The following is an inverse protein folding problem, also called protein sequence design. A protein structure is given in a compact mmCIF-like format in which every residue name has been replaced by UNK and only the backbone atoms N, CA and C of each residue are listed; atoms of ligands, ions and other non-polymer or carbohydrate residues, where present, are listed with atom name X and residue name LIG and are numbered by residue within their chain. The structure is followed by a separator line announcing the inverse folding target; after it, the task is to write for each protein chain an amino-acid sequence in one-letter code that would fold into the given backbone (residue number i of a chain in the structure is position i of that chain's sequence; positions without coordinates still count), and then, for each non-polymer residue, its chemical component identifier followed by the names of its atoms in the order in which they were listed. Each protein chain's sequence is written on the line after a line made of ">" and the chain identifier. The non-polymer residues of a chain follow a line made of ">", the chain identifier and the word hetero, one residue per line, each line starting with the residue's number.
data_IF_546546340186
#
_entry.id   IF_546546340186
#
_cell.length_a   1.000
_cell.length_b   1.000
_cell.length_c   1.000
_cell.angle_alpha   90.00
_cell.angle_beta   90.00
_cell.angle_gamma   90.00
#
_symmetry.space_group_name_H-M   'P 1'
#
loop_
_entity.id
_entity.type
_entity.pdbx_description
1 polymer ?
#
# COMPACT_ATOMS: atom_id res chain seq x y z
N UNK A 1 39.00 11.74 3.59
CA UNK A 1 37.91 12.88 3.40
C UNK A 1 36.51 12.21 3.75
N UNK A 2 35.74 12.33 4.69
CA UNK A 2 34.83 11.85 5.51
C UNK A 2 33.61 11.66 4.38
N UNK A 3 32.88 10.58 4.02
CA UNK A 3 32.66 10.26 2.58
C UNK A 3 30.58 10.39 3.02
N UNK A 4 30.40 11.96 3.03
CA UNK A 4 28.91 12.05 3.32
C UNK A 4 28.21 11.68 2.37
N UNK A 5 26.87 11.77 2.40
CA UNK A 5 25.87 11.18 1.28
C UNK A 5 26.82 9.26 1.18
N UNK A 6 26.94 8.60 1.73
CA UNK A 6 27.90 7.58 1.13
C UNK A 6 26.61 6.22 0.80
N UNK A 7 25.15 6.86 0.69
CA UNK A 7 23.86 6.41 -0.03
C UNK A 7 23.68 6.61 -0.84
N UNK A 8 24.29 7.85 -1.66
CA UNK A 8 24.01 8.54 -2.62
C UNK A 8 24.56 8.54 -4.10
N UNK A 9 24.40 6.79 -4.62
CA UNK A 9 25.15 6.65 -5.87
C UNK A 9 24.59 7.08 -7.15
N UNK A 10 25.21 7.40 -8.16
CA UNK A 10 25.19 7.38 -9.67
C UNK A 10 23.55 6.88 -9.79
N UNK A 11 23.78 5.67 -9.44
CA UNK A 11 22.36 4.45 -9.66
C UNK A 11 21.35 5.30 -9.11
N UNK A 12 21.21 5.26 -8.02
CA UNK A 12 20.40 6.59 -7.52
C UNK A 12 19.55 7.77 -7.57
N UNK A 13 20.74 8.43 -8.31
CA UNK A 13 20.57 10.19 -9.28
C UNK A 13 20.11 9.38 -10.55
N UNK A 14 20.54 8.52 -11.31
CA UNK A 14 20.39 8.45 -12.48
C UNK A 14 19.47 6.68 -12.68
N UNK A 15 18.53 6.53 -12.05
CA UNK A 15 17.75 5.50 -11.97
C UNK A 15 17.21 4.78 -13.74
N UNK A 16 17.58 3.61 -14.49
CA UNK A 16 16.98 2.99 -15.88
C UNK A 16 15.27 3.54 -15.33
N UNK A 17 14.91 3.16 -16.19
CA UNK A 17 13.24 3.06 -15.98
C UNK A 17 12.83 2.03 -15.27
N UNK A 18 13.14 0.75 -15.56
CA UNK A 18 13.11 -0.45 -14.75
C UNK A 18 12.90 -0.36 -13.40
N UNK A 19 13.80 0.68 -13.50
CA UNK A 19 14.44 1.00 -11.36
C UNK A 19 13.83 2.19 -10.63
N UNK A 20 13.43 3.08 -11.35
CA UNK A 20 12.27 4.07 -10.91
C UNK A 20 11.18 3.40 -9.79
N UNK A 21 10.76 2.39 -10.37
CA UNK A 21 9.67 1.68 -9.58
C UNK A 21 10.70 1.07 -8.54
N UNK A 22 11.69 1.22 -7.84
CA UNK A 22 12.76 0.70 -6.65
C UNK A 22 12.67 1.09 -5.85
N UNK A 23 11.34 0.97 -4.46
CA UNK A 23 11.35 2.36 -3.45
C UNK A 23 12.96 1.49 -3.00
N UNK A 24 13.63 0.88 -2.50
CA UNK A 24 14.88 1.18 -1.92
C UNK A 24 15.72 1.95 -2.59
N UNK A 25 15.74 2.59 -3.84
CA UNK A 25 16.43 3.93 -4.44
C UNK A 25 15.52 5.03 -3.98
N UNK A 26 14.63 5.18 -4.21
CA UNK A 26 13.89 6.31 -3.32
C UNK A 26 14.46 6.47 -2.18
N UNK A 27 14.55 5.34 -1.26
CA UNK A 27 14.66 5.44 0.26
C UNK A 27 16.24 5.88 0.25
N UNK A 28 17.09 5.40 -0.23
CA UNK A 28 18.59 5.48 -0.89
C UNK A 28 18.50 7.17 -0.80
N UNK A 29 17.88 7.82 -1.60
CA UNK A 29 18.34 9.54 -1.75
C UNK A 29 17.54 10.33 -0.38
N UNK A 30 16.50 9.94 0.32
CA UNK A 30 15.88 10.69 1.44
C UNK A 30 16.36 10.16 2.59
N UNK A 31 17.73 9.22 2.45
CA UNK A 31 18.18 8.71 3.53
C UNK A 31 19.33 9.82 4.30
N UNK A 32 19.63 9.35 5.81
CA UNK A 32 19.46 10.84 6.77
C UNK A 32 21.10 11.17 6.43
N UNK A 33 21.91 10.51 5.84
CA UNK A 33 23.45 10.75 5.41
C UNK A 33 23.16 11.31 4.42
N UNK A 34 22.44 11.67 3.55
CA UNK A 34 22.50 12.41 2.35
C UNK A 34 21.79 14.25 2.99
N UNK A 35 20.62 13.71 3.97
CA UNK A 35 20.09 15.00 4.29
C UNK A 35 21.59 16.18 5.41
N UNK A 36 22.03 14.93 5.60
CA UNK A 36 23.30 15.68 7.03
C UNK A 36 24.46 15.97 5.93
N UNK A 37 25.06 15.63 4.96
CA UNK A 37 25.04 15.86 4.11
C UNK A 37 25.49 17.06 3.30
N UNK A 38 24.26 17.55 3.42
CA UNK A 38 23.46 18.56 2.70
C UNK A 38 23.45 19.67 3.44
N UNK A 39 23.18 19.35 4.70
CA UNK A 39 23.16 20.54 5.96
C UNK A 39 24.81 20.33 6.01
N UNK A 40 25.75 20.02 6.31
CA UNK A 40 27.17 20.04 6.48
C UNK A 40 27.98 21.04 4.98
N UNK A 41 27.38 20.97 4.01
CA UNK A 41 27.74 21.81 2.86
C UNK A 41 26.94 23.08 3.12
N UNK A 42 25.83 23.08 3.05
CA UNK A 42 24.91 24.51 3.64
C UNK A 42 25.76 25.45 4.30
N UNK A 43 26.72 24.79 5.76
CA UNK A 43 26.91 25.46 6.19
C UNK A 43 28.90 25.98 6.22
N UNK A 44 28.86 25.54 4.79
CA UNK A 44 30.46 25.05 4.15
C UNK A 44 30.28 25.82 2.71
N UNK A 45 29.63 27.06 2.55
CA UNK A 45 29.73 27.59 1.61
C UNK A 45 28.93 27.51 0.72
N UNK A 46 27.73 26.72 0.54
CA UNK A 46 25.98 25.97 -0.43
C UNK A 46 25.25 26.36 0.60
N UNK A 47 24.36 27.82 0.95
CA UNK A 47 23.49 28.22 1.64
C UNK A 47 22.64 27.38 1.00
N UNK A 48 22.07 27.42 -0.56
CA UNK A 48 21.38 26.87 -1.43
C UNK A 48 20.73 25.74 -1.03
N UNK A 49 21.53 24.61 -0.30
CA UNK A 49 21.18 23.34 -0.11
C UNK A 49 20.14 23.15 1.05
N UNK A 50 20.26 24.31 1.79
CA UNK A 50 19.41 24.03 3.12
C UNK A 50 18.23 23.85 3.09
N UNK A 51 17.29 24.50 1.88
CA UNK A 51 16.39 24.41 1.50
C UNK A 51 16.02 22.65 1.05
N UNK A 52 16.58 21.81 0.28
CA UNK A 52 16.89 20.78 -0.23
C UNK A 52 16.93 19.85 1.50
N UNK A 53 17.65 20.29 1.81
CA UNK A 53 17.73 19.45 3.29
C UNK A 53 16.84 19.38 4.05
N UNK A 54 15.73 20.53 4.37
CA UNK A 54 14.52 20.66 5.05
C UNK A 54 13.29 19.95 4.39
N UNK A 55 13.58 19.79 2.97
CA UNK A 55 12.57 19.41 2.21
C UNK A 55 12.76 17.55 2.60
N UNK A 56 13.86 17.34 2.32
CA UNK A 56 13.89 15.71 2.36
C UNK A 56 13.76 15.02 3.60
N UNK A 57 14.09 15.80 4.73
CA UNK A 57 14.15 15.49 6.15
C UNK A 57 12.22 15.57 6.31
N UNK A 58 11.61 16.37 5.96
CA UNK A 58 9.93 16.18 6.08
C UNK A 58 9.50 14.91 5.21
N UNK A 59 9.86 14.95 4.17
CA UNK A 59 9.72 13.58 3.28
C UNK A 59 9.94 12.50 4.18
N UNK A 60 11.30 12.52 4.92
CA UNK A 60 11.84 11.64 5.51
C UNK A 60 11.17 11.02 6.75
N UNK A 61 10.97 11.80 7.51
CA UNK A 61 9.91 12.30 8.58
C UNK A 61 8.79 11.32 8.20
N UNK A 62 7.86 11.53 7.53
CA UNK A 62 6.59 11.29 7.04
C UNK A 62 6.92 9.58 6.63
N UNK A 63 7.74 9.32 5.85
CA UNK A 63 8.27 7.79 5.40
C UNK A 63 8.18 6.90 6.60
N UNK A 64 9.19 8.02 7.81
CA UNK A 64 9.44 7.09 9.10
C UNK A 64 8.12 6.68 10.18
N UNK A 65 7.29 7.71 9.67
CA UNK A 65 5.99 7.06 10.34
C UNK A 65 4.83 6.13 9.67
N UNK A 66 4.93 6.66 8.22
CA UNK A 66 4.20 5.27 7.87
C UNK A 66 4.50 3.79 7.36
N UNK A 67 6.14 4.32 7.71
CA UNK A 67 6.92 2.53 8.09
C UNK A 67 7.19 1.93 8.94
N UNK A 68 6.80 2.04 10.58
CA UNK A 68 6.68 1.66 11.48
C UNK A 68 6.36 0.30 11.47
N UNK A 69 7.19 -0.89 11.57
CA UNK A 69 6.87 -2.61 11.13
C UNK A 69 6.74 -3.07 12.95
N UNK A 70 7.52 -2.71 13.64
CA UNK A 70 7.30 -2.99 15.38
C UNK A 70 7.28 -2.02 16.27
N UNK A 71 6.75 -2.98 17.35
CA UNK A 71 6.49 -2.02 18.27
C UNK A 71 7.87 -1.25 18.82
N UNK A 72 8.68 -1.91 19.04
CA UNK A 72 10.07 -1.54 19.27
C UNK A 72 10.89 -1.08 18.11
N UNK A 73 10.69 -0.33 16.98
CA UNK A 73 11.56 0.19 16.30
C UNK A 73 11.97 1.87 16.65
N UNK A 74 11.35 2.55 17.21
CA UNK A 74 11.50 3.68 17.80
C UNK A 74 12.96 3.32 18.59
N UNK A 75 12.87 2.87 19.51
CA UNK A 75 13.88 2.29 20.87
C UNK A 75 15.10 1.70 20.09
N UNK A 76 15.00 0.80 18.92
CA UNK A 76 15.97 0.32 18.50
C UNK A 76 16.77 0.80 17.73
N UNK A 77 15.93 2.33 16.94
CA UNK A 77 16.88 3.15 16.06
C UNK A 77 17.04 4.75 16.73
N UNK A 78 16.56 4.52 18.11
CA UNK A 78 16.59 5.77 18.96
C UNK A 78 15.78 6.61 18.36
N UNK A 79 14.88 6.84 17.44
CA UNK A 79 14.29 7.33 16.96
C UNK A 79 12.64 7.57 17.12
N UNK A 80 12.28 8.56 18.00
CA UNK A 80 10.66 8.74 18.46
C UNK A 80 10.19 8.76 17.34
N UNK A 81 10.17 9.07 16.17
CA UNK A 81 9.22 9.19 14.96
C UNK A 81 8.65 7.76 14.50
N UNK A 82 9.55 6.88 14.98
CA UNK A 82 9.57 5.37 14.50
C UNK A 82 8.62 4.89 15.40
N UNK A 83 7.92 5.73 16.19
CA UNK A 83 7.07 4.69 17.06
C UNK A 83 5.43 4.09 16.58
N UNK A 84 5.01 3.11 16.97
CA UNK A 84 3.83 2.84 16.59
C UNK A 84 2.59 4.30 17.19
N UNK A 85 1.47 4.56 16.53
CA UNK A 85 0.41 5.38 16.92
C UNK A 85 -0.48 4.51 18.12
N UNK A 86 0.00 5.16 19.30
CA UNK A 86 -0.86 4.80 20.51
C UNK A 86 -2.11 6.11 20.67
N UNK A 87 -2.63 6.00 22.03
CA UNK A 87 -3.06 6.87 22.75
C UNK A 87 -2.23 7.73 23.46
N UNK A 88 -1.15 7.12 23.73
CA UNK A 88 -0.35 7.64 24.87
C UNK A 88 0.11 9.51 24.39
N UNK A 89 -0.22 9.89 25.59
CA UNK A 89 -0.21 11.11 25.54
C UNK A 89 1.19 11.78 25.98
N UNK A 90 2.02 10.95 26.27
CA UNK A 90 3.43 11.47 26.62
C UNK A 90 3.94 11.82 25.16
N UNK A 91 3.67 11.67 24.22
CA UNK A 91 4.31 11.61 22.73
C UNK A 91 4.46 13.37 22.48
N UNK A 92 2.82 13.90 22.65
CA UNK A 92 2.68 15.23 22.56
C UNK A 92 2.56 15.14 20.85
N UNK A 93 3.47 16.73 20.69
CA UNK A 93 3.50 17.15 19.32
C UNK A 93 4.58 16.54 17.76
N UNK A 94 5.16 15.03 19.00
CA UNK A 94 5.39 14.40 17.92
C UNK A 94 5.09 13.08 17.68
N UNK A 95 3.76 13.09 18.47
CA UNK A 95 3.04 11.56 18.21
C UNK A 95 2.42 11.57 16.53
N UNK A 96 2.43 10.27 15.53
CA UNK A 96 2.27 9.99 14.53
C UNK A 96 1.51 10.71 13.71
N UNK A 97 0.13 10.61 14.20
CA UNK A 97 -1.31 11.39 14.44
C UNK A 97 -1.06 13.08 13.73
N UNK A 98 0.06 14.12 14.95
CA UNK A 98 -0.13 15.25 14.70
C UNK A 98 0.88 15.46 13.31
N UNK A 99 2.23 14.54 13.38
CA UNK A 99 3.06 14.18 12.17
C UNK A 99 2.52 14.40 10.89
N UNK A 100 1.73 13.30 10.53
CA UNK A 100 0.77 13.15 9.52
C UNK A 100 -0.11 13.99 9.29
N UNK A 101 -0.81 14.75 10.14
CA UNK A 101 -1.15 16.12 10.10
C UNK A 101 -0.40 17.37 9.49
N UNK A 102 0.59 17.51 10.41
CA UNK A 102 1.35 18.59 9.69
C UNK A 102 1.64 18.10 8.07
N UNK A 103 2.33 16.68 7.97
CA UNK A 103 2.59 16.72 6.77
C UNK A 103 1.81 17.25 5.55
N UNK A 104 -0.02 16.55 5.55
CA UNK A 104 -0.62 16.78 4.55
C UNK A 104 -1.51 18.01 5.13
N UNK A 105 -1.15 18.94 5.81
CA UNK A 105 -1.47 20.51 6.25
C UNK A 105 -0.13 21.69 5.12
N UNK A 106 0.69 21.13 5.10
CA UNK A 106 2.15 21.14 4.46
C UNK A 106 2.09 21.07 3.21
N UNK A 107 1.99 19.80 2.87
CA UNK A 107 1.45 19.75 1.13
C UNK A 107 0.04 20.28 0.65
N UNK A 108 -0.63 20.66 1.36
CA UNK A 108 -1.86 21.38 0.90
C UNK A 108 -1.51 22.70 0.87
N UNK A 109 -0.87 23.58 1.52
CA UNK A 109 -0.31 24.46 1.78
C UNK A 109 0.49 25.24 0.27
N UNK A 110 1.56 24.27 -0.03
CA UNK A 110 2.27 24.00 -0.79
C UNK A 110 1.42 24.21 -2.23
N UNK A 111 0.13 22.87 -2.39
CA UNK A 111 -0.32 23.04 -3.61
C UNK A 111 -1.32 24.52 -3.62
N UNK A 112 -1.77 24.60 -3.04
CA UNK A 112 -2.39 25.99 -2.74
C UNK A 112 -1.28 27.02 -3.39
N UNK A 113 -0.14 27.54 -3.11
CA UNK A 113 0.63 28.88 -3.38
C UNK A 113 1.33 28.48 -4.82
N UNK A 114 1.36 26.81 -5.41
CA UNK A 114 1.58 26.56 -6.61
C UNK A 114 0.27 27.27 -7.62
N UNK A 115 -0.93 26.85 -7.16
CA UNK A 115 -2.33 27.59 -8.03
C UNK A 115 -2.53 29.06 -8.13
N UNK A 116 -1.87 29.51 -6.58
CA UNK A 116 -2.14 30.84 -6.67
C UNK A 116 -1.36 31.35 -7.74
N UNK A 117 0.37 30.88 -7.85
CA UNK A 117 1.17 31.56 -8.65
C UNK A 117 1.12 31.07 -10.14
N UNK A 118 0.24 30.09 -10.33
CA UNK A 118 0.12 29.94 -11.37
C UNK A 118 1.55 29.01 -11.79
N UNK A 119 2.40 28.60 -11.00
CA UNK A 119 3.67 27.77 -11.34
C UNK A 119 3.60 26.76 -10.75
N UNK A 120 3.49 25.69 -11.44
CA UNK A 120 3.60 23.95 -11.18
C UNK A 120 5.13 23.60 -11.72
N UNK A 121 5.79 24.39 -12.21
CA UNK A 121 7.46 24.10 -12.58
C UNK A 121 8.01 23.75 -11.19
N UNK A 122 8.01 24.12 -10.09
CA UNK A 122 8.72 24.55 -9.01
C UNK A 122 7.82 23.46 -8.03
N UNK A 123 6.64 22.56 -8.13
CA UNK A 123 5.58 21.69 -7.44
C UNK A 123 5.93 20.74 -8.05
N UNK A 124 5.15 19.80 -7.33
CA UNK A 124 5.09 18.20 -7.23
C UNK A 124 3.94 18.25 -8.49
N UNK A 125 3.68 17.23 -8.97
CA UNK A 125 2.70 16.72 -10.01
C UNK A 125 1.14 16.56 -8.86
N UNK A 126 -0.18 17.16 -9.84
CA UNK A 126 -1.28 16.92 -9.33
C UNK A 126 -1.44 15.83 -8.49
N UNK A 127 -1.27 15.07 -9.25
CA UNK A 127 -1.47 13.35 -8.98
C UNK A 127 -0.57 13.03 -7.29
N UNK A 128 0.24 13.42 -6.60
CA UNK A 128 1.32 13.51 -6.15
C UNK A 128 0.95 14.36 -4.99
N UNK A 129 0.42 15.72 -4.95
CA UNK A 129 -0.31 16.39 -4.34
C UNK A 129 -1.38 15.88 -3.36
N UNK A 130 -2.16 14.99 -4.45
CA UNK A 130 -3.91 14.68 -3.94
C UNK A 130 -3.11 13.24 -3.08
N UNK A 131 -2.04 12.55 -4.05
CA UNK A 131 -2.06 11.45 -3.14
C UNK A 131 -1.22 10.99 -2.08
N UNK A 132 -1.11 11.93 -1.83
CA UNK A 132 -0.02 12.55 -0.34
C UNK A 132 -0.92 12.67 0.61
N UNK A 133 -1.67 13.98 0.41
CA UNK A 133 -2.81 14.33 1.38
C UNK A 133 -3.54 13.15 1.66
N UNK A 134 -4.20 12.34 0.66
CA UNK A 134 -4.74 11.19 0.77
C UNK A 134 -4.22 10.14 1.70
N UNK A 135 -3.74 9.79 1.44
CA UNK A 135 -2.70 8.82 1.90
C UNK A 135 -2.69 9.12 3.65
N UNK A 136 -2.24 10.30 3.67
CA UNK A 136 -1.76 11.35 5.17
C UNK A 136 -3.40 11.10 5.80
N UNK A 137 -4.03 11.41 5.27
CA UNK A 137 -5.44 11.61 5.78
C UNK A 137 -6.21 10.34 6.12
N UNK A 138 -5.78 9.39 5.42
CA UNK A 138 -6.69 7.92 5.41
C UNK A 138 -6.00 7.15 6.43
N UNK A 139 -4.82 7.14 6.63
CA UNK A 139 -3.81 6.76 7.61
C UNK A 139 -3.86 7.04 8.90
N UNK A 140 -4.56 8.44 9.38
CA UNK A 140 -5.04 9.08 10.10
C UNK A 140 -6.11 8.71 10.74
N UNK A 141 -7.79 8.46 9.77
CA UNK A 141 -8.35 8.21 10.10
C UNK A 141 -8.47 6.23 10.68
N UNK A 142 -7.61 5.77 10.02
CA UNK A 142 -7.56 4.29 10.41
C UNK A 142 -6.70 4.27 11.70
N UNK A 143 -6.20 5.03 11.72
CA UNK A 143 -5.85 5.25 13.21
C UNK A 143 -6.28 5.28 14.36
N UNK A 144 -7.51 6.54 14.25
CA UNK A 144 -8.68 6.86 15.28
C UNK A 144 -9.81 6.03 15.30
N UNK A 145 -10.20 5.38 14.34
CA UNK A 145 -10.47 4.20 13.95
C UNK A 145 -10.26 2.98 14.50
N UNK A 146 -9.42 2.35 14.59
CA UNK A 146 -8.93 1.43 14.92
C UNK A 146 -8.77 1.37 16.94
N UNK A 147 -8.02 2.16 17.27
CA UNK A 147 -7.86 2.80 18.69
C UNK A 147 -9.15 3.27 19.28
N UNK A 148 -9.88 3.82 18.81
CA UNK A 148 -11.02 4.62 19.39
C UNK A 148 -12.25 3.49 19.75
N UNK A 149 -12.25 3.26 18.01
CA UNK A 149 -13.86 2.17 17.68
C UNK A 149 -13.55 0.99 18.56
N UNK A 150 -12.53 0.43 17.90
CA UNK A 150 -11.87 -0.86 17.95
C UNK A 150 -11.02 -1.70 19.29
N UNK A 151 -10.43 -0.50 20.25
CA UNK A 151 -10.10 -0.67 21.08
C UNK A 151 -8.62 -0.96 20.81
N UNK A 152 -7.85 -1.15 19.85
CA UNK A 152 -6.36 -1.21 19.89
C UNK A 152 -5.36 -0.46 20.36
N UNK A 153 -4.35 -1.24 21.62
CA UNK A 153 -3.72 -0.45 21.99
C UNK A 153 -2.62 0.48 21.15
N UNK A 154 -2.18 -0.19 20.14
CA UNK A 154 -1.46 0.50 18.97
C UNK A 154 -1.73 0.14 17.69
N UNK A 155 -1.26 1.02 16.66
CA UNK A 155 -1.49 0.86 15.17
C UNK A 155 0.19 0.86 14.50
N UNK A 156 0.32 0.14 13.77
CA UNK A 156 1.67 -0.11 13.19
C UNK A 156 1.21 0.70 11.23
N UNK A 157 1.30 1.21 11.09
CA UNK A 157 1.24 2.09 9.77
C UNK A 157 1.48 1.51 8.81
N UNK A 158 2.60 0.21 8.55
CA UNK A 158 3.70 -0.18 7.62
C UNK A 158 2.13 -0.91 7.29
N UNK A 159 1.42 -2.00 7.59
CA UNK A 159 0.82 -3.39 7.35
C UNK A 159 -0.49 -2.61 6.70
N UNK A 160 -0.82 -1.19 6.62
CA UNK A 160 -1.77 -0.47 5.41
C UNK A 160 -1.05 -0.36 4.26
N UNK A 161 0.17 -0.63 4.03
CA UNK A 161 0.61 -0.56 2.66
C UNK A 161 0.20 -1.34 1.43
N UNK A 162 0.78 -1.21 0.37
CA UNK A 162 0.36 -2.45 -0.32
C UNK A 162 1.28 -4.13 -0.71
N UNK A 163 2.32 -3.71 0.09
CA UNK A 163 3.62 -4.91 0.49
C UNK A 163 2.82 -6.49 0.48
N UNK A 164 1.79 -6.21 1.31
CA UNK A 164 1.33 -7.68 1.57
C UNK A 164 0.77 -8.21 0.66
N UNK A 165 -0.42 -7.60 -0.64
CA UNK A 165 -1.00 -7.91 -1.34
C UNK A 165 0.11 -8.03 -2.52
N UNK A 166 1.15 -7.34 -2.84
CA UNK A 166 2.57 -7.61 -3.74
C UNK A 166 3.17 -8.96 -3.34
N UNK A 167 2.90 -9.16 -2.18
CA UNK A 167 4.29 -10.02 -1.99
C UNK A 167 2.91 -11.92 -2.03
N UNK A 168 1.56 -11.47 -1.92
CA UNK A 168 0.72 -12.37 -2.10
C UNK A 168 0.35 -12.68 -3.53
N UNK A 169 0.55 -11.73 -4.57
CA UNK A 169 0.89 -12.12 -5.99
C UNK A 169 2.08 -12.46 -6.31
N UNK A 170 3.80 -12.16 -5.61
CA UNK A 170 4.62 -12.75 -5.93
C UNK A 170 4.43 -14.39 -5.32
N UNK A 171 4.01 -14.88 -4.61
CA UNK A 171 3.44 -16.22 -4.18
C UNK A 171 2.40 -17.02 -5.89
N UNK A 172 1.86 -16.53 -6.33
CA UNK A 172 0.84 -16.73 -7.03
C UNK A 172 2.04 -16.94 -8.04
N UNK A 173 2.45 -16.00 -8.84
CA UNK A 173 3.56 -16.47 -9.95
C UNK A 173 4.42 -17.74 -9.83
N UNK A 174 4.75 -17.62 -8.01
CA UNK A 174 6.29 -18.97 -7.93
C UNK A 174 5.47 -20.20 -7.60
N UNK A 175 3.68 -20.28 -7.18
CA UNK A 175 3.14 -21.53 -7.16
C UNK A 175 2.74 -21.59 -9.13
N UNK A 176 2.97 -20.77 -9.67
CA UNK A 176 2.59 -20.71 -11.37
C UNK A 176 3.43 -21.58 -12.26
N UNK A 177 4.86 -21.44 -11.20
CA UNK A 177 6.14 -21.71 -11.60
C UNK A 177 7.08 -20.97 -12.77
N UNK A 178 6.79 -19.65 -11.95
CA UNK A 178 7.64 -18.41 -11.97
C UNK A 178 6.79 -17.62 -13.05
N UNK A 179 5.97 -17.55 -13.52
CA UNK A 179 5.18 -17.21 -15.06
C UNK A 179 4.98 -15.47 -14.40
N UNK A 180 5.16 -14.43 -15.00
CA UNK A 180 4.69 -13.50 -14.70
C UNK A 180 3.22 -12.85 -14.78
N UNK A 181 2.73 -13.27 -15.80
CA UNK A 181 1.21 -13.30 -16.70
C UNK A 181 0.81 -14.67 -15.87
N UNK A 182 -0.33 -14.67 -15.61
CA UNK A 182 -1.49 -15.58 -14.76
C UNK A 182 -2.46 -15.75 -15.32
N UNK A 183 -2.80 -17.10 -15.35
CA UNK A 183 -4.41 -17.29 -16.31
C UNK A 183 -5.05 -17.11 -14.97
N UNK A 184 -6.79 -16.58 -14.93
CA UNK A 184 -7.38 -17.10 -13.75
C UNK A 184 -7.62 -18.66 -13.22
N UNK A 185 -7.19 -19.41 -13.91
CA UNK A 185 -7.02 -20.48 -13.45
C UNK A 185 -5.87 -21.24 -12.45
N UNK A 186 -5.00 -20.39 -13.02
CA UNK A 186 -3.41 -20.57 -11.92
C UNK A 186 -3.77 -19.83 -11.03
N UNK A 187 -4.36 -18.36 -10.91
CA UNK A 187 -4.69 -17.87 -9.84
C UNK A 187 -5.42 -18.36 -8.97
N UNK A 188 -6.73 -19.21 -9.40
CA UNK A 188 -7.80 -19.83 -8.58
C UNK A 188 -7.04 -21.44 -7.90
N UNK A 189 -6.09 -21.95 -8.74
CA UNK A 189 -5.42 -22.77 -8.12
C UNK A 189 -4.02 -22.83 -7.25
N UNK A 190 -3.37 -21.41 -7.58
CA UNK A 190 -2.53 -20.62 -6.18
C UNK A 190 -3.17 -20.97 -5.01
N UNK A 191 -4.37 -19.72 -5.57
CA UNK A 191 -5.34 -19.67 -3.58
C UNK A 191 -5.04 -20.33 -2.80
N UNK A 192 -5.88 -21.70 -3.73
CA UNK A 192 -6.35 -22.94 -3.18
C UNK A 192 -5.28 -23.43 -2.28
N UNK A 193 -3.97 -23.85 -2.83
CA UNK A 193 -2.82 -24.24 -2.43
C UNK A 193 -2.32 -23.58 -0.92
N UNK A 194 -2.71 -21.86 -1.13
CA UNK A 194 -1.97 -20.98 -0.01
C UNK A 194 -3.06 -20.96 1.01
N UNK A 195 -4.17 -21.20 0.89
CA UNK A 195 -5.56 -21.51 1.49
C UNK A 195 -5.59 -23.29 2.51
N UNK A 196 -4.64 -24.02 1.69
CA UNK A 196 -4.38 -25.68 2.17
C UNK A 196 -3.56 -25.19 2.93
N UNK A 197 -2.18 -24.35 2.87
CA UNK A 197 -1.33 -24.66 3.51
C UNK A 197 -1.51 -23.49 5.01
N UNK A 198 -2.54 -22.79 4.87
CA UNK A 198 -2.82 -22.05 5.75
C UNK A 198 -3.65 -23.05 7.19
N UNK A 199 -4.74 -23.93 6.24
CA UNK A 199 -5.42 -24.64 6.95
C UNK A 199 -4.18 -25.53 7.63
N UNK A 200 -3.25 -25.84 7.39
CA UNK A 200 -2.70 -26.80 7.78
C UNK A 200 -1.68 -26.75 8.65
N UNK A 201 -0.96 -25.40 8.61
CA UNK A 201 0.03 -24.32 9.73
C UNK A 201 -0.55 -24.11 10.49
N UNK A 202 -2.13 -23.32 10.49
CA UNK A 202 -2.62 -22.73 11.76
C UNK A 202 -3.48 -23.53 12.65
N UNK A 203 -4.54 -24.08 11.64
CA UNK A 203 -5.32 -24.99 11.59
C UNK A 203 -5.29 -25.96 12.60
N UNK A 204 -4.23 -26.78 13.19
CA UNK A 204 -3.77 -28.21 13.29
C UNK A 204 -4.43 -28.72 12.78
N UNK A 205 -5.25 -28.78 11.06
CA UNK A 205 -5.51 -29.40 10.15
C UNK A 205 -4.74 -30.65 9.23
N UNK A 206 -4.60 -31.93 9.72
CA UNK A 206 -4.07 -32.49 8.17
C UNK A 206 -4.14 -32.70 7.19
N UNK A 207 -3.45 -32.89 5.88
CA UNK A 207 -4.04 -32.87 4.93
C UNK A 207 -4.90 -32.83 4.07
N UNK A 208 -6.06 -34.31 4.76
CA UNK A 208 -7.04 -35.27 4.26
C UNK A 208 -8.16 -34.44 4.80
N UNK A 209 -8.52 -33.83 5.92
CA UNK A 209 -9.04 -32.94 6.76
C UNK A 209 -9.02 -31.54 5.43
N UNK A 210 -7.77 -30.85 5.98
CA UNK A 210 -8.10 -29.77 5.09
C UNK A 210 -8.70 -29.72 3.46
N UNK A 211 -8.04 -30.67 2.66
CA UNK A 211 -8.49 -30.85 1.35
C UNK A 211 -10.11 -31.15 1.72
N UNK A 212 -10.61 -31.74 2.50
CA UNK A 212 -12.49 -32.10 2.21
C UNK A 212 -12.85 -30.39 2.89
N UNK A 213 -12.01 -29.72 3.73
CA UNK A 213 -12.97 -28.20 3.59
C UNK A 213 -12.72 -27.94 2.20
N UNK A 214 -11.79 -27.44 2.16
CA UNK A 214 -11.47 -26.85 0.49
C UNK A 214 -12.30 -27.28 -0.42
N UNK A 215 -12.67 -28.86 -0.79
CA UNK A 215 -13.70 -29.46 -1.45
C UNK A 215 -15.15 -29.16 -1.35
N UNK A 216 -15.78 -28.50 -0.20
CA UNK A 216 -16.77 -28.25 -0.11
C UNK A 216 -17.86 -29.84 0.32
N UNK A 217 -16.99 -30.83 0.54
CA UNK A 217 -17.56 -31.93 1.39
C UNK A 217 -18.90 -31.74 2.05
N UNK A 218 -19.60 -32.64 2.54
CA UNK A 218 -20.85 -32.06 3.77
C UNK A 218 -20.24 -32.10 4.80
N UNK A 219 -20.29 -31.37 5.55
CA UNK A 219 -19.55 -30.60 7.05
C UNK A 219 -20.32 -31.21 7.56
N UNK A 220 -20.04 -31.78 9.15
CA UNK A 220 -20.76 -31.57 9.97
C UNK A 220 -20.80 -30.49 10.50
N UNK A 221 -21.85 -29.61 11.28
CA UNK A 221 -22.22 -28.14 11.17
C UNK A 221 -20.96 -27.81 12.62
N UNK A 222 -20.64 -28.24 13.53
CA UNK A 222 -19.09 -28.29 13.91
C UNK A 222 -17.44 -27.79 13.18
N UNK A 223 -17.95 -28.99 12.18
CA UNK A 223 -16.52 -28.15 11.20
C UNK A 223 -16.73 -27.08 10.44
N UNK A 224 -17.98 -26.53 10.41
CA UNK A 224 -18.38 -25.12 9.79
C UNK A 224 -18.15 -24.13 10.71
N UNK A 225 -18.26 -24.33 11.92
CA UNK A 225 -18.39 -23.92 13.02
C UNK A 225 -16.39 -23.40 13.52
N UNK A 226 -16.03 -24.45 13.44
CA UNK A 226 -14.85 -24.26 13.87
C UNK A 226 -13.98 -23.10 12.88
N UNK A 227 -14.08 -23.84 11.49
CA UNK A 227 -13.29 -23.45 10.06
C UNK A 227 -13.88 -21.21 9.96
N UNK A 228 -15.22 -21.11 10.61
CA UNK A 228 -15.16 -19.71 10.91
C UNK A 228 -14.61 -19.17 12.11
N UNK A 229 -14.30 -19.94 13.36
CA UNK A 229 -13.92 -19.05 14.42
C UNK A 229 -12.70 -19.18 14.10
N UNK A 230 -11.73 -20.30 12.88
CA UNK A 230 -10.80 -19.84 12.58
C UNK A 230 -10.11 -18.81 11.71
N UNK A 231 -11.39 -18.45 11.28
CA UNK A 231 -10.99 -17.33 10.34
C UNK A 231 -11.37 -16.41 11.09
N UNK A 232 -12.26 -15.95 11.82
CA UNK A 232 -12.53 -14.86 12.67
C UNK A 232 -11.15 -14.41 13.68
N UNK A 233 -10.06 -15.87 14.38
CA UNK A 233 -9.42 -15.92 14.71
C UNK A 233 -8.16 -15.56 14.12
N UNK A 234 -7.78 -15.43 12.89
CA UNK A 234 -6.87 -15.02 11.91
C UNK A 234 -7.26 -13.57 11.66
N UNK A 235 -8.35 -13.31 12.08
CA UNK A 235 -8.49 -11.31 11.12
C UNK A 235 -9.27 -11.46 10.09
N UNK A 236 -9.82 -12.78 9.41
CA UNK A 236 -10.44 -12.94 8.13
C UNK A 236 -11.91 -12.68 8.44
N UNK A 237 -12.44 -11.39 9.66
CA UNK A 237 -14.23 -11.22 9.47
C UNK A 237 -13.79 -10.54 8.17
N UNK A 238 -14.18 -11.27 7.09
CA UNK A 238 -14.61 -10.19 5.91
C UNK A 238 -16.22 -10.55 5.83
N UNK A 239 -16.68 -9.66 6.95
CA UNK A 239 -18.34 -9.24 6.80
C UNK A 239 -17.77 -7.83 6.33
N UNK A 240 -17.41 -7.87 5.34
CA UNK A 240 -17.51 -6.42 4.17
C UNK A 240 -19.01 -7.02 3.48
N UNK A 241 -19.77 -6.51 4.31
CA UNK A 241 -21.11 -6.20 3.56
C UNK A 241 -21.33 -5.44 2.53
N UNK A 242 -20.70 -6.03 1.20
CA UNK A 242 -20.80 -5.36 -0.12
C UNK A 242 -22.19 -5.36 -0.60
N UNK A 243 -22.50 -3.71 -0.50
CA UNK A 243 -24.34 -3.79 -0.70
C UNK A 243 -23.73 -4.43 -2.36
N UNK A 244 -24.82 -5.32 -3.13
CA UNK A 244 -24.98 -6.05 -3.83
C UNK A 244 -24.92 -5.34 -5.31
N UNK A 245 -24.87 -4.00 -4.95
CA UNK A 245 -25.03 -3.11 -6.40
C UNK A 245 -23.23 -2.31 -6.34
N UNK A 246 -22.72 -2.80 -5.40
CA UNK A 246 -21.17 -2.66 -5.30
C UNK A 246 -20.50 -3.80 -6.05
N UNK A 247 -20.89 -4.85 -5.75
CA UNK A 247 -20.28 -6.50 -5.93
C UNK A 247 -20.76 -6.09 -7.81
N UNK A 248 -21.96 -6.42 -8.20
CA UNK A 248 -21.92 -5.73 -9.53
C UNK A 248 -21.44 -5.30 -10.52
N UNK A 249 -20.73 -3.76 -9.81
CA UNK A 249 -20.10 -2.85 -10.15
C UNK A 249 -18.67 -3.31 -10.27
N UNK A 250 -18.20 -3.83 -9.55
CA UNK A 250 -16.87 -4.51 -9.66
C UNK A 250 -16.60 -5.58 -10.56
N UNK A 251 -17.49 -6.72 -10.86
CA UNK A 251 -17.96 -7.61 -11.58
C UNK A 251 -17.86 -7.08 -12.94
N UNK A 252 -18.73 -6.13 -13.63
CA UNK A 252 -18.84 -5.05 -14.50
C UNK A 252 -17.58 -4.76 -14.94
N UNK A 253 -16.74 -3.71 -13.96
CA UNK A 253 -15.56 -3.68 -14.25
C UNK A 253 -14.37 -4.45 -14.71
N UNK A 254 -14.50 -5.72 -14.10
CA UNK A 254 -13.67 -6.52 -14.51
C UNK A 254 -13.82 -7.39 -15.68
N UNK A 255 -14.90 -7.64 -15.63
CA UNK A 255 -16.03 -8.47 -17.23
C UNK A 255 -15.46 -7.15 -18.25
N UNK A 256 -15.61 -5.70 -17.82
CA UNK A 256 -15.16 -4.36 -19.29
C UNK A 256 -13.69 -4.92 -19.60
N UNK A 257 -12.85 -5.02 -18.25
CA UNK A 257 -11.59 -4.81 -18.41
C UNK A 257 -11.08 -5.69 -19.10
N UNK A 258 -11.40 -7.27 -19.11
CA UNK A 258 -10.76 -8.43 -19.49
C UNK A 258 -11.58 -8.34 -20.95
N UNK A 259 -12.72 -8.22 -21.45
CA UNK A 259 -13.46 -7.89 -22.54
C UNK A 259 -12.54 -7.29 -23.20
N UNK A 260 -12.45 -6.18 -23.33
CA UNK A 260 -11.21 -5.14 -23.74
C UNK A 260 -10.45 -5.29 -24.66
N UNK A 261 -9.68 -6.18 -23.20
CA UNK A 261 -8.45 -6.92 -23.70
C UNK A 261 -8.33 -7.82 -24.48
N UNK A 262 -9.55 -8.69 -24.82
CA UNK A 262 -9.35 -9.50 -25.75
C UNK A 262 -9.81 -9.13 -27.25
N UNK A 263 -10.82 -7.99 -27.00
CA UNK A 263 -11.81 -7.92 -27.99
C UNK A 263 -10.37 -6.66 -29.08
N UNK A 264 -9.86 -5.93 -28.06
CA UNK A 264 -7.84 -6.09 -28.77
C UNK A 264 -7.29 -6.46 -29.64
N UNK A 265 -7.55 -7.59 -30.06
CA UNK A 265 -7.15 -8.86 -30.19
C UNK A 265 -8.02 -9.73 -31.42
N UNK A 266 -9.15 -9.37 -31.61
CA UNK A 266 -10.45 -10.08 -32.73
C UNK A 266 -9.96 -9.09 -33.48
N UNK A 267 -10.24 -9.27 -35.10
CA UNK A 267 -9.71 -8.60 -36.07
C UNK A 267 -11.09 -9.08 -37.31
N UNK A 268 -12.25 -9.88 -36.43
CA UNK A 268 -12.74 -10.34 -37.24
C UNK A 268 -14.66 -9.17 -36.56
N UNK A 269 -14.97 -8.33 -37.50
CA UNK A 269 -15.99 -7.31 -37.51
C UNK A 269 -17.11 -7.56 -37.16
N UNK A 270 -17.78 -9.33 -37.23
CA UNK A 270 -18.88 -10.02 -36.55
C UNK A 270 -18.70 -9.92 -35.37
N UNK A 271 -17.64 -10.49 -34.75
CA UNK A 271 -17.23 -10.92 -33.48
C UNK A 271 -16.93 -10.11 -32.35
N UNK A 272 -16.71 -8.35 -33.15
CA UNK A 272 -17.03 -7.45 -32.76
C UNK A 272 -18.59 -7.14 -32.50
N UNK A 273 -18.83 -6.81 -33.33
CA UNK A 273 -20.28 -6.94 -33.35
C UNK A 273 -21.35 -7.23 -31.77
N UNK A 274 -21.38 -9.11 -32.23
CA UNK A 274 -21.67 -9.79 -31.13
C UNK A 274 -21.52 -8.87 -29.97
N UNK A 275 -20.50 -8.58 -29.25
CA UNK A 275 -19.83 -8.11 -28.23
C UNK A 275 -20.14 -6.69 -27.72
N UNK A 276 -20.12 -6.07 -28.95
CA UNK A 276 -20.66 -4.36 -28.54
C UNK A 276 -22.30 -4.33 -29.00
N UNK A 277 -22.95 -5.35 -28.77
CA UNK A 277 -24.26 -5.19 -28.41
C UNK A 277 -25.31 -4.62 -27.77
N UNK A 278 -24.75 -4.29 -26.37
CA UNK A 278 -25.73 -3.48 -25.65
C UNK A 278 -25.33 -2.35 -25.35
N UNK A 279 -25.61 -1.15 -25.96
CA UNK A 279 -25.45 0.23 -25.97
C UNK A 279 -26.45 0.62 -25.41
N UNK A 280 -26.58 0.29 -23.64
CA UNK A 280 -27.31 0.58 -22.39
C UNK A 280 -26.96 0.18 -21.42
N UNK A 281 -25.07 0.92 -21.05
CA UNK A 281 -24.63 0.65 -20.19
C UNK A 281 -25.06 1.80 -19.10
N UNK A 282 -25.43 2.20 -17.95
CA UNK A 282 -25.65 2.88 -17.09
C UNK A 282 -24.11 3.71 -17.24
N UNK A 283 -24.47 5.44 -17.68
CA UNK A 283 -23.19 6.08 -17.12
C UNK A 283 -23.31 6.26 -16.09
N UNK A 284 -22.20 5.66 -15.26
CA UNK A 284 -21.31 6.17 -13.93
C UNK A 284 -21.20 6.95 -13.97
N UNK A 285 -21.89 8.42 -13.45
CA UNK A 285 -21.32 9.40 -12.73
C UNK A 285 -20.13 9.49 -11.77
N UNK A 286 -19.44 9.51 -11.83
CA UNK A 286 -18.47 9.93 -10.52
C UNK A 286 -18.96 11.14 -9.84
N UNK A 287 -19.23 11.04 -8.29
CA UNK A 287 -19.04 11.91 -8.14
C UNK A 287 -17.87 12.70 -6.72
#
# INVERSE_FOLDING_TARGET
>A
PAKYAHKLTDKVLHPMPIEKTNVKLADSLFHESTIEGLVYYSKHGHPEFQNTASFLRIIRTWWNVCNVKSRYAGQRTRDLVRTPISNDEEIGDLGGIQLLQKFADWISDWEEMCIEKKDFKHGLSRETFMTAQHTSRALIGVSICLIEEKGFSYVLLFFFNSDPLERRYGWYRQLAGGNYYLSVRQFLEAEKKIRLQTLIKFGNLNFKEASLVLKGGQRSEDTEKEARDLLTLIGFDFQIEFDIKDEQGILFFIAGFLSFGELKKISCESCISLFAKDKQAPKIQFV
#
